data_IF_429672569044
#
_entry.id   IF_429672569044
#
_cell.length_a   1.000
_cell.length_b   1.000
_cell.length_c   1.000
_cell.angle_alpha   90.00
_cell.angle_beta   90.00
_cell.angle_gamma   90.00
#
_symmetry.space_group_name_H-M   'P 1'
#
loop_
_entity.id
_entity.type
_entity.pdbx_description
1 polymer ?
#
# COMPACT_ATOMS: atom_id res chain seq x y z
N UNK A 1 14.63 20.49 19.95
CA UNK A 1 15.25 20.08 18.43
C UNK A 1 14.50 19.57 17.56
N UNK A 2 14.20 19.95 16.18
CA UNK A 2 12.82 19.20 15.37
C UNK A 2 13.00 17.78 15.24
N UNK A 3 12.16 16.87 15.17
CA UNK A 3 12.06 15.67 15.75
C UNK A 3 12.52 14.80 14.07
N UNK A 4 13.10 13.76 14.35
CA UNK A 4 13.81 13.41 13.26
C UNK A 4 12.96 12.42 12.04
N UNK A 5 11.41 12.40 11.97
CA UNK A 5 11.03 11.86 11.22
C UNK A 5 9.23 13.06 11.64
N UNK A 6 8.95 13.47 10.13
CA UNK A 6 8.30 14.72 10.00
C UNK A 6 6.79 13.94 10.62
N UNK A 7 5.72 15.12 11.45
CA UNK A 7 4.12 14.54 11.22
C UNK A 7 3.34 15.05 10.75
N UNK A 8 2.56 13.84 10.24
CA UNK A 8 1.36 14.87 9.91
C UNK A 8 0.25 14.43 10.90
N UNK A 9 -0.56 15.40 10.96
CA UNK A 9 -1.50 15.54 11.77
C UNK A 9 -2.87 15.41 10.63
N UNK A 10 -3.74 14.85 10.83
CA UNK A 10 -5.26 14.20 10.11
C UNK A 10 -6.16 14.43 10.89
N UNK A 11 -7.33 14.97 10.70
CA UNK A 11 -8.48 14.89 11.18
C UNK A 11 -9.69 13.53 10.49
N UNK A 12 -10.02 12.98 11.59
CA UNK A 12 -10.72 11.67 11.11
C UNK A 12 -12.61 12.15 11.67
N UNK A 13 -13.49 11.43 11.07
CA UNK A 13 -14.45 11.58 11.60
C UNK A 13 -14.70 10.39 12.58
N UNK A 14 -15.59 10.26 13.60
CA UNK A 14 -15.55 9.60 14.90
C UNK A 14 -15.85 8.48 14.53
N UNK A 15 -16.61 7.53 13.29
CA UNK A 15 -16.88 6.26 13.31
C UNK A 15 -15.34 5.87 13.05
N UNK A 16 -14.97 6.53 11.81
CA UNK A 16 -13.67 6.36 11.42
C UNK A 16 -12.16 6.19 12.30
N UNK A 17 -12.37 6.99 13.28
CA UNK A 17 -11.40 7.07 14.47
C UNK A 17 -12.01 6.04 14.96
N UNK A 18 -12.75 5.59 15.62
CA UNK A 18 -13.27 4.63 16.73
C UNK A 18 -12.94 3.15 16.45
N UNK A 19 -13.00 2.82 14.87
CA UNK A 19 -12.93 2.02 14.18
C UNK A 19 -11.10 1.63 14.23
N UNK A 20 -10.39 2.57 13.58
CA UNK A 20 -8.69 2.96 13.92
C UNK A 20 -8.52 2.48 15.41
N UNK A 21 -8.94 2.83 16.34
CA UNK A 21 -8.85 2.86 17.76
C UNK A 21 -9.27 1.13 18.06
N UNK A 22 -10.03 0.78 17.54
CA UNK A 22 -10.79 -0.85 17.61
C UNK A 22 -9.59 -1.85 17.23
N UNK A 23 -9.09 -1.54 16.34
CA UNK A 23 -7.66 -1.96 15.65
C UNK A 23 -6.89 -2.20 16.16
N UNK A 24 -6.33 -0.95 16.55
CA UNK A 24 -5.39 -0.36 17.34
C UNK A 24 -5.07 -1.33 18.47
N UNK A 25 -6.28 -1.48 19.19
CA UNK A 25 -6.57 -2.34 20.41
C UNK A 25 -6.43 -3.96 20.39
N UNK A 26 -7.13 -4.46 19.22
CA UNK A 26 -7.33 -5.85 18.64
C UNK A 26 -5.53 -5.91 18.73
N UNK A 27 -4.74 -5.34 17.74
CA UNK A 27 -3.10 -5.48 17.18
C UNK A 27 -2.27 -5.15 18.11
N UNK A 28 -2.77 -5.12 19.61
CA UNK A 28 -1.52 -4.37 20.81
C UNK A 28 -1.17 -3.02 20.64
N UNK A 29 -1.28 -2.48 19.48
CA UNK A 29 -0.05 -1.54 18.99
C UNK A 29 -0.80 0.37 18.95
N UNK A 30 -0.23 1.07 19.28
CA UNK A 30 -0.45 2.36 19.26
C UNK A 30 -1.60 3.16 18.13
N UNK A 31 -2.06 3.60 18.62
CA UNK A 31 -2.74 4.79 17.27
C UNK A 31 -1.89 5.10 16.34
N UNK A 32 -0.82 5.84 16.36
CA UNK A 32 0.08 6.52 15.51
C UNK A 32 0.32 5.15 14.59
N UNK A 33 1.21 3.69 15.43
CA UNK A 33 1.82 3.03 14.59
C UNK A 33 0.66 2.62 13.89
N UNK A 34 -0.58 1.89 14.22
CA UNK A 34 -2.06 1.33 13.37
C UNK A 34 -2.11 2.00 11.96
N UNK A 35 -2.31 3.42 12.55
CA UNK A 35 -2.47 4.35 10.81
C UNK A 35 -1.49 4.88 9.98
N UNK A 36 -0.13 4.74 10.34
CA UNK A 36 0.95 4.40 9.75
C UNK A 36 0.88 3.26 8.86
N UNK A 37 0.67 1.81 9.25
CA UNK A 37 0.76 0.64 8.51
C UNK A 37 -0.14 0.44 7.84
N UNK A 38 -1.60 1.07 7.83
CA UNK A 38 -2.38 1.25 7.61
C UNK A 38 -2.34 2.17 6.25
N UNK A 39 -1.79 3.12 6.05
CA UNK A 39 -1.44 4.45 5.41
C UNK A 39 -0.34 3.73 4.35
N UNK A 40 0.65 2.52 4.76
CA UNK A 40 1.41 2.13 4.07
C UNK A 40 0.87 1.43 3.35
N UNK A 41 -0.03 0.17 3.96
CA UNK A 41 -0.74 -0.49 3.07
C UNK A 41 -1.89 -0.11 1.44
N UNK A 42 -2.22 1.28 1.90
CA UNK A 42 -2.94 1.96 0.95
C UNK A 42 -2.55 2.52 0.22
N UNK A 43 -0.79 2.82 0.19
CA UNK A 43 0.40 2.83 -0.57
C UNK A 43 0.27 2.01 -1.84
N UNK A 44 0.68 0.81 -1.08
CA UNK A 44 0.88 -0.38 -1.67
C UNK A 44 -0.07 -0.53 -2.83
N UNK A 45 -1.35 -0.96 -2.22
CA UNK A 45 -2.22 -0.80 -3.56
C UNK A 45 -2.43 0.53 -4.11
N UNK A 46 -2.45 1.72 -4.13
CA UNK A 46 -2.08 2.72 -4.86
C UNK A 46 -0.91 1.93 -6.29
N UNK A 47 0.56 1.34 -5.31
CA UNK A 47 1.35 0.91 -6.56
C UNK A 47 0.72 0.16 -7.65
N UNK A 48 -0.01 -1.19 -6.81
CA UNK A 48 -0.51 -2.20 -7.56
C UNK A 48 -1.53 -1.90 -8.79
N UNK A 49 -2.27 -0.84 -8.26
CA UNK A 49 -2.95 0.38 -9.40
C UNK A 49 -1.79 0.48 -10.69
N UNK A 50 -0.77 1.21 -10.23
CA UNK A 50 0.05 1.63 -11.11
C UNK A 50 0.55 0.52 -12.07
N UNK A 51 1.35 -0.46 -11.70
CA UNK A 51 1.97 -1.57 -12.22
C UNK A 51 0.92 -2.28 -12.76
N UNK A 52 -0.26 -2.37 -12.71
CA UNK A 52 -1.36 -3.28 -13.35
C UNK A 52 -1.87 -2.31 -14.96
N UNK A 53 -1.76 -1.09 -14.74
CA UNK A 53 -1.86 -0.66 -15.88
C UNK A 53 -0.75 -0.26 -17.05
N UNK A 54 0.60 -0.82 -16.77
CA UNK A 54 1.40 -0.66 -16.96
C UNK A 54 1.62 -2.68 -17.83
N UNK A 55 1.31 -3.55 -16.60
CA UNK A 55 1.34 -5.07 -17.68
C UNK A 55 0.10 -4.57 -18.87
N UNK A 56 -0.91 -3.85 -18.24
CA UNK A 56 -2.16 -3.83 -19.35
C UNK A 56 -1.80 -3.14 -20.71
N UNK A 57 -0.92 -2.35 -20.90
CA UNK A 57 -0.09 -2.03 -21.50
C UNK A 57 0.47 -2.38 -22.90
N UNK A 58 1.37 -3.37 -21.88
CA UNK A 58 2.46 -4.48 -22.42
C UNK A 58 1.69 -5.87 -23.16
N UNK A 59 0.25 -5.92 -22.23
CA UNK A 59 -0.20 -7.29 -22.79
C UNK A 59 -1.16 -6.64 -24.18
N UNK A 60 -1.28 -5.80 -24.42
CA UNK A 60 -2.08 -5.13 -25.59
C UNK A 60 -0.89 -5.24 -26.78
N UNK A 61 0.10 -5.58 -26.84
CA UNK A 61 0.98 -5.26 -27.65
C UNK A 61 2.11 -6.92 -28.02
N UNK A 62 1.67 -8.10 -26.52
CA UNK A 62 2.22 -8.66 -26.52
C UNK A 62 2.33 -10.09 -27.70
N UNK A 63 3.51 -10.11 -27.60
CA UNK A 63 3.18 -11.75 -28.88
C UNK A 63 3.88 -12.25 -28.65
N UNK A 64 3.41 -13.98 -27.75
CA UNK A 64 4.21 -15.48 -27.92
C UNK A 64 5.25 -15.68 -28.54
N UNK A 65 5.36 -15.59 -29.19
CA UNK A 65 6.52 -15.96 -29.76
C UNK A 65 7.57 -15.45 -29.73
N UNK A 66 7.80 -13.98 -29.10
CA UNK A 66 8.31 -13.37 -28.47
C UNK A 66 8.74 -13.81 -26.93
N UNK A 67 8.18 -14.67 -26.18
CA UNK A 67 7.87 -14.73 -24.84
C UNK A 67 9.23 -15.84 -24.79
N UNK A 68 9.84 -15.58 -23.41
CA UNK A 68 10.77 -16.37 -22.73
C UNK A 68 10.59 -17.20 -21.92
N UNK A 69 10.74 -18.44 -21.74
CA UNK A 69 10.01 -19.91 -20.71
C UNK A 69 10.54 -19.33 -19.37
N UNK A 70 9.99 -19.26 -18.20
CA UNK A 70 10.44 -19.18 -16.91
C UNK A 70 11.89 -19.52 -16.32
N UNK A 71 11.69 -21.10 -16.57
CA UNK A 71 12.58 -21.60 -16.51
C UNK A 71 14.05 -21.37 -17.26
N UNK A 72 14.27 -20.47 -18.02
CA UNK A 72 15.61 -19.79 -19.53
C UNK A 72 15.70 -18.95 -18.78
N UNK A 73 14.63 -17.89 -17.52
CA UNK A 73 15.03 -16.80 -17.13
C UNK A 73 15.32 -16.66 -15.92
N UNK A 74 14.84 -18.11 -14.86
CA UNK A 74 14.97 -17.61 -13.54
C UNK A 74 15.39 -19.41 -13.09
#
# INVERSE_FOLDING_TARGET
MPPVNPRINVVFEKPVYKDIESLAKRDGVSMSLKVRDLVKEAMEIEEDRVLTSIAQTREKTFKRAKAIKHNDIW
#
